data_IF_316562501116
#
_entry.id   IF_316562501116
#
_cell.length_a   1.000
_cell.length_b   1.000
_cell.length_c   1.000
_cell.angle_alpha   90.00
_cell.angle_beta   90.00
_cell.angle_gamma   90.00
#
_symmetry.space_group_name_H-M   'P 1'
#
loop_
_entity.id
_entity.type
_entity.pdbx_description
1 polymer ?
#
# COMPACT_ATOMS: atom_id res chain seq x y z
N UNK A 1 -8.50 -24.96 24.37
CA UNK A 1 -8.81 -24.94 23.92
C UNK A 1 -9.41 -24.09 23.93
N UNK A 2 -8.58 -24.16 23.88
CA UNK A 2 -9.26 -23.77 23.44
C UNK A 2 -9.56 -23.58 22.79
N UNK A 3 -9.21 -23.48 22.16
CA UNK A 3 -9.08 -23.18 21.31
C UNK A 3 -9.71 -22.73 20.94
N UNK A 4 -9.81 -22.31 21.56
CA UNK A 4 -10.47 -22.18 21.08
C UNK A 4 -10.28 -20.47 21.02
N UNK A 5 -10.03 -20.26 20.79
CA UNK A 5 -10.81 -19.26 20.82
C UNK A 5 -9.96 -18.97 19.49
N UNK A 6 -9.30 -18.70 19.19
CA UNK A 6 -8.93 -18.63 18.64
C UNK A 6 -9.65 -19.03 17.64
N UNK A 7 -9.97 -19.58 17.25
CA UNK A 7 -10.17 -19.91 16.38
C UNK A 7 -11.32 -19.69 16.38
N UNK A 8 -11.82 -18.92 16.16
CA UNK A 8 -12.79 -19.12 15.18
C UNK A 8 -12.90 -17.57 15.33
N UNK A 9 -12.85 -17.68 15.08
CA UNK A 9 -13.04 -16.10 14.65
C UNK A 9 -12.84 -16.33 13.08
N UNK A 10 -13.38 -17.18 12.96
CA UNK A 10 -13.61 -17.06 12.10
C UNK A 10 -12.49 -17.31 10.95
N UNK A 11 -11.96 -17.94 11.69
CA UNK A 11 -11.24 -18.67 10.47
C UNK A 11 -10.39 -19.25 10.69
N UNK A 12 -10.30 -19.72 11.10
CA UNK A 12 -9.54 -20.63 11.65
C UNK A 12 -7.93 -19.98 11.59
N UNK A 13 -7.95 -19.97 12.73
CA UNK A 13 -6.60 -19.93 12.80
C UNK A 13 -5.73 -18.08 12.26
N UNK A 14 -6.65 -17.97 11.97
CA UNK A 14 -6.13 -15.98 11.25
C UNK A 14 -6.19 -15.04 12.18
N UNK A 15 -5.17 -14.67 12.56
CA UNK A 15 -5.29 -13.39 13.72
C UNK A 15 -6.17 -12.37 13.49
N UNK A 16 -7.53 -12.51 13.13
CA UNK A 16 -7.94 -11.68 12.55
C UNK A 16 -8.37 -10.41 13.75
N UNK A 17 -8.43 -11.01 14.91
CA UNK A 17 -8.66 -10.19 15.94
C UNK A 17 -7.02 -9.69 16.48
N UNK A 18 -6.27 -9.36 15.92
CA UNK A 18 -5.02 -8.72 15.97
C UNK A 18 -5.03 -7.47 16.25
N UNK A 19 -4.50 -6.70 16.79
CA UNK A 19 -4.77 -5.01 16.59
C UNK A 19 -4.31 -5.22 15.27
N UNK A 20 -4.58 -3.73 14.89
CA UNK A 20 -4.63 -3.39 13.32
C UNK A 20 -5.21 -1.94 13.70
N UNK A 21 -4.84 -1.03 12.36
CA UNK A 21 -5.33 0.35 12.46
C UNK A 21 -6.34 0.61 12.39
N UNK A 22 -7.14 1.91 12.99
CA UNK A 22 -8.11 2.25 12.62
C UNK A 22 -8.40 2.87 11.50
N UNK A 23 -9.98 3.08 11.13
CA UNK A 23 -10.17 3.78 9.61
C UNK A 23 -9.45 5.09 9.86
N UNK A 24 -9.51 5.78 11.13
CA UNK A 24 -9.32 7.28 11.74
C UNK A 24 -7.88 7.47 11.39
N UNK A 25 -7.00 6.13 11.74
CA UNK A 25 -5.65 6.38 12.02
C UNK A 25 -5.18 5.63 10.52
N UNK A 26 -5.76 5.08 9.87
CA UNK A 26 -5.29 4.73 8.45
C UNK A 26 -5.72 6.15 7.57
N UNK A 27 -6.40 6.78 8.03
CA UNK A 27 -6.72 8.29 6.92
C UNK A 27 -5.57 9.17 7.37
N UNK A 28 -5.17 9.68 8.84
CA UNK A 28 -4.32 10.31 8.64
C UNK A 28 -3.10 9.77 8.75
N UNK A 29 -2.64 8.56 8.22
CA UNK A 29 -1.20 8.24 8.14
C UNK A 29 -1.31 8.32 6.44
N UNK A 30 -2.19 7.79 6.14
CA UNK A 30 -2.57 8.46 4.43
C UNK A 30 -2.14 10.02 3.96
N UNK A 31 -2.39 11.11 4.69
CA UNK A 31 -2.49 12.61 4.68
C UNK A 31 -0.64 12.50 4.96
N UNK A 32 0.05 12.07 6.29
CA UNK A 32 1.54 12.21 6.19
C UNK A 32 2.01 11.61 5.19
N UNK A 33 2.19 11.00 4.40
CA UNK A 33 2.55 10.51 3.03
C UNK A 33 2.46 10.97 2.13
N UNK A 34 1.33 11.52 2.05
CA UNK A 34 0.65 12.64 0.82
C UNK A 34 1.59 13.77 0.83
N UNK A 35 1.65 14.41 2.38
CA UNK A 35 2.22 15.86 2.86
C UNK A 35 3.56 15.43 2.26
N UNK A 36 4.28 14.72 3.20
CA UNK A 36 5.53 14.54 3.55
C UNK A 36 6.50 13.33 2.59
N UNK A 37 5.90 12.65 1.56
CA UNK A 37 6.57 11.64 0.97
C UNK A 37 6.13 11.45 -0.02
N UNK A 38 5.10 12.65 -0.89
CA UNK A 38 4.69 12.75 -2.48
C UNK A 38 4.23 11.33 -2.74
N UNK A 39 3.06 10.55 -1.89
CA UNK A 39 2.17 9.21 -2.01
C UNK A 39 1.37 9.89 -3.17
N UNK A 40 1.25 9.47 -4.27
CA UNK A 40 0.62 9.49 -5.10
C UNK A 40 0.40 8.49 -6.65
N UNK A 41 0.65 8.82 -7.97
CA UNK A 41 -0.82 9.97 -8.20
C UNK A 41 -2.46 9.86 -7.56
N UNK A 42 -2.89 11.14 -7.33
CA UNK A 42 -3.87 11.05 -6.72
C UNK A 42 -5.05 9.77 -7.44
N UNK A 43 -4.54 10.02 -8.84
CA UNK A 43 -6.02 9.05 -9.67
C UNK A 43 -4.96 8.18 -10.72
N UNK A 44 -4.50 7.25 -10.20
CA UNK A 44 -3.35 6.04 -10.46
C UNK A 44 -4.16 5.27 -11.78
N UNK A 45 -2.89 5.32 -12.70
CA UNK A 45 -3.35 4.67 -14.11
C UNK A 45 -2.59 4.08 -14.35
N UNK A 46 -2.19 3.09 -15.72
CA UNK A 46 -1.82 2.14 -15.62
C UNK A 46 -1.43 2.83 -17.68
N UNK A 47 -1.95 3.83 -18.08
CA UNK A 47 -1.82 3.85 -19.13
C UNK A 47 -0.48 5.04 -19.06
N UNK A 48 0.50 4.41 -20.50
CA UNK A 48 1.84 5.30 -20.94
C UNK A 48 1.01 7.01 -20.63
N UNK A 49 1.82 7.47 -20.04
CA UNK A 49 1.87 8.81 -20.26
C UNK A 49 0.33 9.46 -19.30
N UNK A 50 -0.26 8.44 -18.63
CA UNK A 50 -1.04 8.83 -17.31
C UNK A 50 -0.09 10.13 -16.24
N UNK A 51 -0.19 10.77 -15.53
CA UNK A 51 0.19 11.47 -14.46
C UNK A 51 1.23 11.62 -14.63
N UNK A 52 1.71 12.58 -15.68
CA UNK A 52 2.68 12.90 -16.30
C UNK A 52 3.79 13.91 -15.06
N UNK A 53 2.40 14.92 -14.96
CA UNK A 53 3.23 16.28 -13.61
C UNK A 53 3.91 15.58 -12.06
N UNK A 54 3.10 14.28 -11.99
CA UNK A 54 3.28 13.61 -10.73
C UNK A 54 4.89 12.49 -10.79
N UNK A 55 4.41 12.10 -11.98
CA UNK A 55 5.84 11.08 -12.17
C UNK A 55 7.27 11.65 -12.74
N UNK A 56 7.24 13.14 -13.06
CA UNK A 56 8.32 13.65 -13.64
C UNK A 56 8.56 14.37 -12.23
N UNK A 57 7.86 15.24 -11.02
CA UNK A 57 7.95 15.92 -10.08
C UNK A 57 8.95 14.44 -8.44
N UNK A 58 8.15 13.19 -9.03
CA UNK A 58 8.85 11.92 -8.54
C UNK A 58 10.12 12.01 -8.79
N UNK A 59 10.48 11.62 -10.01
CA UNK A 59 11.49 11.19 -10.99
C UNK A 59 12.90 12.10 -10.36
N UNK A 60 12.60 13.29 -10.00
CA UNK A 60 13.37 14.65 -9.36
C UNK A 60 13.38 14.46 -8.20
N UNK A 61 12.59 14.24 -7.66
CA UNK A 61 12.77 14.05 -5.97
C UNK A 61 13.45 12.26 -6.02
N UNK A 62 13.61 11.49 -6.85
CA UNK A 62 14.34 10.70 -6.65
C UNK A 62 15.54 10.26 -7.51
N UNK A 63 15.90 11.46 -7.66
CA UNK A 63 17.19 11.75 -8.73
C UNK A 63 17.25 10.57 -9.54
N UNK A 64 15.86 9.71 -10.46
CA UNK A 64 16.11 8.91 -11.47
C UNK A 64 15.13 9.90 -12.70
N UNK A 65 15.38 9.16 -13.87
CA UNK A 65 14.40 9.55 -15.24
C UNK A 65 12.98 8.92 -14.58
N UNK A 66 11.96 9.60 -15.46
CA UNK A 66 10.74 9.21 -15.61
C UNK A 66 9.90 7.88 -15.77
N UNK A 67 11.07 7.35 -16.77
CA UNK A 67 10.36 5.83 -16.62
C UNK A 67 10.89 4.94 -15.81
N UNK A 68 12.16 5.30 -15.20
CA UNK A 68 12.59 4.35 -13.69
C UNK A 68 11.16 5.08 -12.34
N UNK A 69 10.69 6.13 -12.56
CA UNK A 69 9.97 6.30 -11.89
C UNK A 69 8.85 5.25 -11.74
N UNK A 70 7.96 6.08 -13.05
CA UNK A 70 7.07 5.14 -13.59
C UNK A 70 6.97 3.59 -13.33
N UNK A 71 8.22 2.91 -12.94
CA UNK A 71 8.33 1.48 -12.55
C UNK A 71 8.65 1.60 -11.27
N UNK A 72 8.58 2.36 -10.33
CA UNK A 72 8.35 1.99 -8.78
C UNK A 72 6.99 2.63 -8.26
N UNK A 73 6.11 1.25 -8.14
CA UNK A 73 4.85 1.64 -7.98
C UNK A 73 4.96 0.61 -6.25
N UNK A 74 3.94 0.64 -5.41
CA UNK A 74 3.64 0.21 -4.52
C UNK A 74 3.81 -1.24 -4.37
N UNK A 75 3.28 -1.91 -5.09
CA UNK A 75 3.10 -3.75 -5.58
C UNK A 75 4.67 -4.27 -6.08
N UNK A 76 5.27 -3.35 -6.30
CA UNK A 76 6.46 -3.84 -6.07
C UNK A 76 7.92 -3.23 -5.15
N UNK A 77 6.95 -2.59 -3.87
CA UNK A 77 7.97 -1.88 -2.91
C UNK A 77 7.56 -3.22 -1.50
N UNK A 78 9.18 -3.04 -1.31
CA UNK A 78 9.64 -3.97 -0.19
C UNK A 78 8.15 -3.96 0.96
N UNK A 79 8.03 -2.68 1.39
CA UNK A 79 7.12 -2.59 2.46
C UNK A 79 5.54 -2.93 2.14
N UNK A 80 4.89 -2.99 1.00
CA UNK A 80 3.92 -3.57 0.21
C UNK A 80 3.31 -5.05 0.99
N UNK A 81 2.39 -5.34 1.46
CA UNK A 81 1.98 -6.46 1.56
C UNK A 81 0.32 -6.68 1.23
N UNK A 82 0.31 -7.28 0.25
CA UNK A 82 -1.07 -7.53 -0.60
C UNK A 82 -1.91 -9.44 -0.06
N UNK A 83 -0.83 -10.24 0.84
CA UNK A 83 -1.31 -11.20 1.08
C UNK A 83 -2.64 -11.27 1.53
N UNK A 84 -3.54 -12.55 1.51
CA UNK A 84 -4.97 -13.19 2.02
C UNK A 84 -4.86 -12.35 3.37
N UNK A 85 -4.12 -13.15 3.65
CA UNK A 85 -4.31 -12.57 5.21
C UNK A 85 -4.33 -10.75 5.89
N UNK A 86 -3.28 -10.12 4.70
CA UNK A 86 -3.29 -8.89 5.17
C UNK A 86 -5.10 -8.44 4.29
N UNK A 87 -5.21 -9.07 3.42
CA UNK A 87 -6.53 -8.28 3.00
C UNK A 87 -7.63 -8.74 3.97
N UNK A 88 -7.71 -9.51 4.77
CA UNK A 88 -8.64 -9.87 5.40
C UNK A 88 -8.66 -8.45 6.65
N UNK A 89 -7.61 -8.51 6.84
CA UNK A 89 -7.31 -7.47 8.16
C UNK A 89 -7.86 -5.73 7.27
N UNK A 90 -7.32 -5.75 6.35
CA UNK A 90 -8.15 -4.28 5.04
C UNK A 90 -9.13 -4.08 5.14
N UNK A 91 -9.96 -5.21 5.09
CA UNK A 91 -11.53 -5.66 4.58
C UNK A 91 -12.18 -4.87 5.46
N UNK A 92 -11.37 -5.07 6.87
CA UNK A 92 -12.38 -4.63 8.18
C UNK A 92 -12.57 -2.92 8.28
N UNK A 93 -11.80 -2.19 7.40
CA UNK A 93 -11.49 -0.70 7.43
C UNK A 93 -12.50 -0.23 5.73
N UNK A 94 -13.39 0.67 5.76
CA UNK A 94 -14.07 1.09 4.81
C UNK A 94 -13.51 1.40 3.90
N UNK A 95 -14.00 1.75 2.83
CA UNK A 95 -13.56 2.19 1.67
C UNK A 95 -13.14 3.68 1.68
N UNK A 96 -12.63 4.46 1.49
CA UNK A 96 -12.88 5.98 1.61
C UNK A 96 -11.99 6.56 -0.25
N UNK A 97 -11.84 7.87 0.12
CA UNK A 97 -11.87 8.39 -1.35
C UNK A 97 -10.30 8.21 -2.01
N UNK A 98 -9.14 7.57 -0.97
CA UNK A 98 -8.18 7.15 -1.51
C UNK A 98 -8.70 5.72 -2.41
N UNK A 99 -9.22 4.87 -2.20
CA UNK A 99 -9.71 3.85 -2.48
C UNK A 99 -10.39 3.99 -4.31
N UNK A 100 -10.92 4.56 -4.52
CA UNK A 100 -11.50 4.58 -5.77
C UNK A 100 -11.02 4.63 -6.75
N UNK A 101 -10.56 3.86 -7.87
CA UNK A 101 -9.90 4.17 -9.18
C UNK A 101 -8.65 3.58 -9.07
N UNK A 102 -7.90 3.41 -7.65
CA UNK A 102 -6.88 3.12 -7.45
C UNK A 102 -6.01 1.90 -7.70
N UNK A 103 -6.66 0.84 -7.79
CA UNK A 103 -6.39 -0.48 -7.64
C UNK A 103 -6.52 -1.40 -7.09
N UNK A 104 -5.60 -2.24 -6.11
CA UNK A 104 -6.10 -3.36 -5.15
C UNK A 104 -5.65 -2.83 -3.67
N UNK A 105 -5.76 -3.09 -3.00
CA UNK A 105 -5.39 -2.30 -1.58
C UNK A 105 -4.18 -3.42 -1.28
N UNK A 106 -3.23 -2.67 -0.52
CA UNK A 106 -2.38 -3.53 0.19
C UNK A 106 -1.99 -2.52 1.26
N UNK A 107 -1.48 -3.34 2.29
CA UNK A 107 -1.23 -2.39 3.50
C UNK A 107 0.80 -2.11 3.63
N UNK A 108 0.85 -0.58 4.27
CA UNK A 108 2.80 -0.17 3.64
C UNK A 108 2.87 -0.17 5.06
N UNK A 109 4.15 -1.17 5.47
CA UNK A 109 4.72 -1.24 6.58
C UNK A 109 5.21 -0.59 7.18
N UNK A 110 5.95 0.56 6.21
CA UNK A 110 6.88 1.36 6.94
C UNK A 110 5.87 2.29 7.31
N UNK A 111 4.82 2.75 6.53
CA UNK A 111 3.97 3.91 7.16
C UNK A 111 2.65 3.65 8.00
N UNK A 112 2.21 2.28 7.89
CA UNK A 112 0.97 1.88 8.76
C UNK A 112 0.02 2.59 8.21
N UNK A 113 -0.25 2.31 6.64
CA UNK A 113 -1.33 2.40 6.15
C UNK A 113 -1.87 1.82 4.83
N UNK A 114 -3.40 2.05 4.39
CA UNK A 114 -3.83 1.52 3.40
C UNK A 114 -3.15 1.91 1.84
N UNK A 115 -2.53 1.38 1.72
CA UNK A 115 -2.15 1.93 0.06
C UNK A 115 -2.65 0.96 -0.77
N UNK A 116 -2.16 1.47 -2.55
CA UNK A 116 -2.72 0.88 -3.59
C UNK A 116 -1.57 0.33 -4.69
N UNK A 117 -1.79 -0.76 -5.49
CA UNK A 117 -0.93 -0.85 -6.14
C UNK A 117 -0.10 -0.30 -7.32
N UNK A 118 -0.96 0.83 -7.79
CA UNK A 118 -0.68 1.43 -8.94
C UNK A 118 0.15 2.72 -8.27
N UNK A 119 0.12 2.89 -6.98
CA UNK A 119 0.37 4.46 -6.48
C UNK A 119 2.06 3.70 -6.70
N UNK A 120 2.99 5.32 -5.39
CA UNK A 120 4.26 5.30 -5.17
C UNK A 120 4.74 6.32 -4.00
N UNK A 121 5.71 6.23 -3.68
CA UNK A 121 6.10 7.31 -2.91
C UNK A 121 7.86 7.40 -2.87
N UNK A 122 7.46 8.53 -2.34
CA UNK A 122 9.33 9.07 -2.27
C UNK A 122 9.99 7.94 -1.65
N UNK A 123 9.39 7.29 -0.27
CA UNK A 123 10.15 6.38 0.59
C UNK A 123 10.27 4.92 -0.27
N UNK A 124 9.71 4.35 -1.58
CA UNK A 124 9.83 3.94 -1.83
C UNK A 124 10.91 2.99 -2.18
N UNK A 125 11.36 1.21 -1.66
CA UNK A 125 12.02 0.53 -1.59
C UNK A 125 12.36 -0.90 -2.82
N UNK A 126 13.48 -1.06 -3.30
CA UNK A 126 13.39 -2.24 -4.04
C UNK A 126 12.68 -3.07 -3.53
N UNK A 127 11.79 -4.68 -3.34
CA UNK A 127 11.54 -5.26 -3.14
C UNK A 127 12.61 -6.43 -3.69
N UNK A 128 13.17 -7.11 -2.66
CA UNK A 128 13.97 -8.07 -2.86
C UNK A 128 13.35 -9.70 -2.96
N UNK A 129 13.67 -10.53 -4.11
CA UNK A 129 12.93 -11.75 -4.37
C UNK A 129 13.68 -12.72 -4.11
N UNK A 130 12.94 -13.23 -3.18
CA UNK A 130 14.31 -14.75 -2.49
C UNK A 130 14.29 -15.82 -3.92
N UNK A 131 15.35 -15.61 -4.33
CA UNK A 131 15.26 -16.64 -5.41
C UNK A 131 15.19 -17.69 -4.92
N UNK A 132 14.55 -18.70 -5.15
CA UNK A 132 14.78 -19.73 -5.12
C UNK A 132 15.25 -20.50 -5.40
N UNK A 133 15.58 -20.63 -5.51
CA UNK A 133 16.02 -21.00 -6.27
C UNK A 133 16.63 -21.05 -6.78
#
# INVERSE_FOLDING_TARGET
MDMPKIMMAGFNGLPIDEPFITAAENKKNTQVVIDDWMLGPEKPSNEPGANKPYWMALAKAMQVDEKEARRRRCSNCEYFEATPLMQAKMDRIPWNQWDVGAGYRGYCHKFDFICHDLRSCQAWEEREFEMED
#
